data_IF_652370463752
#
_entry.id   IF_652370463752
#
_cell.length_a   1.000
_cell.length_b   1.000
_cell.length_c   1.000
_cell.angle_alpha   90.00
_cell.angle_beta   90.00
_cell.angle_gamma   90.00
#
_symmetry.space_group_name_H-M   'P 1'
#
loop_
_entity.id
_entity.type
_entity.pdbx_description
1 polymer ?
#
# COMPACT_ATOMS: atom_id res chain seq x y z
N UNK A 1 -12.56 -34.94 39.56
CA UNK A 1 -13.53 -33.44 39.48
C UNK A 1 -12.86 -33.09 38.36
N UNK A 2 -13.08 -33.26 37.20
CA UNK A 2 -12.47 -32.47 35.69
C UNK A 2 -13.17 -31.00 35.66
N UNK A 3 -12.44 -30.31 35.62
CA UNK A 3 -12.30 -28.61 35.67
C UNK A 3 -13.26 -28.11 34.13
N UNK A 4 -14.14 -27.80 34.63
CA UNK A 4 -15.21 -27.51 32.71
C UNK A 4 -15.49 -26.28 32.82
N UNK A 5 -14.23 -25.57 32.91
CA UNK A 5 -14.39 -23.81 33.02
C UNK A 5 -13.23 -23.17 31.94
N UNK A 6 -12.79 -24.06 30.72
CA UNK A 6 -12.48 -23.38 29.76
C UNK A 6 -13.02 -23.61 28.48
N UNK A 7 -14.33 -23.63 28.43
CA UNK A 7 -15.14 -22.87 27.00
C UNK A 7 -15.33 -21.41 27.26
N UNK A 8 -14.23 -20.56 26.99
CA UNK A 8 -14.29 -19.23 26.10
C UNK A 8 -15.76 -19.24 25.55
N UNK A 9 -16.14 -18.41 25.80
CA UNK A 9 -17.86 -18.20 24.91
C UNK A 9 -17.15 -17.67 23.67
N UNK A 10 -17.29 -17.90 22.16
CA UNK A 10 -16.85 -17.85 21.67
C UNK A 10 -17.48 -16.37 21.17
N UNK A 11 -17.28 -15.19 20.67
CA UNK A 11 -17.33 -14.11 20.58
C UNK A 11 -17.79 -13.87 19.16
N UNK A 12 -16.88 -14.59 18.10
CA UNK A 12 -16.82 -13.95 16.91
C UNK A 12 -16.60 -15.35 16.03
N UNK A 13 -17.93 -15.06 15.06
CA UNK A 13 -18.33 -16.16 13.94
C UNK A 13 -17.34 -15.50 13.04
N UNK A 14 -16.30 -16.46 12.33
CA UNK A 14 -15.23 -16.06 11.41
C UNK A 14 -15.88 -16.81 10.00
N UNK A 15 -16.04 -16.13 8.95
CA UNK A 15 -16.27 -16.73 7.89
C UNK A 15 -15.33 -16.28 6.75
N UNK A 16 -14.99 -17.75 6.22
CA UNK A 16 -14.20 -17.52 4.76
C UNK A 16 -15.09 -16.18 3.30
N UNK A 17 -14.48 -15.21 3.22
CA UNK A 17 -15.18 -14.58 2.27
C UNK A 17 -15.47 -15.65 0.48
N UNK A 18 -16.86 -15.26 0.45
CA UNK A 18 -17.30 -15.96 -0.70
C UNK A 18 -17.62 -14.83 -1.64
N UNK A 19 -18.19 -15.10 -3.12
CA UNK A 19 -18.40 -13.67 -3.56
C UNK A 19 -19.80 -13.19 -3.38
N UNK A 20 -21.15 -14.00 -2.44
CA UNK A 20 -22.02 -13.68 -1.63
C UNK A 20 -21.99 -12.22 -1.16
N UNK A 21 -20.44 -12.24 -0.31
CA UNK A 21 -20.60 -11.37 0.49
C UNK A 21 -19.97 -10.00 -0.16
N UNK A 22 -19.63 -9.97 -1.27
CA UNK A 22 -19.00 -8.70 -2.00
C UNK A 22 -19.36 -7.15 -1.39
N UNK A 23 -20.76 -7.50 -1.56
CA UNK A 23 -21.30 -5.95 -1.41
C UNK A 23 -20.94 -5.39 -0.04
N UNK A 24 -21.50 -6.75 1.08
CA UNK A 24 -20.88 -6.45 2.54
C UNK A 24 -19.33 -6.25 2.28
N UNK A 25 -18.91 -6.56 1.52
CA UNK A 25 -17.30 -6.43 2.32
C UNK A 25 -16.89 -5.20 1.87
N UNK A 26 -17.27 -4.44 0.50
CA UNK A 26 -17.03 -3.50 -0.08
C UNK A 26 -17.84 -2.14 0.59
N UNK A 27 -18.99 -2.09 1.02
CA UNK A 27 -19.96 -1.54 2.05
C UNK A 27 -19.15 -1.03 3.40
N UNK A 28 -18.40 -1.87 3.61
CA UNK A 28 -17.84 -2.35 5.20
C UNK A 28 -16.56 -1.77 4.71
N UNK A 29 -15.54 -1.84 3.64
CA UNK A 29 -14.02 -0.73 3.59
C UNK A 29 -14.67 0.32 3.28
N UNK A 30 -15.57 0.90 2.49
CA UNK A 30 -15.93 2.53 2.87
C UNK A 30 -16.26 3.32 3.58
N UNK A 31 -16.53 2.42 4.72
CA UNK A 31 -16.59 2.87 6.21
C UNK A 31 -15.68 2.89 7.27
N UNK A 32 -14.52 1.95 6.98
CA UNK A 32 -13.78 1.69 7.53
C UNK A 32 -12.43 2.89 7.94
N UNK A 33 -12.09 3.03 9.06
CA UNK A 33 -11.41 4.02 9.14
C UNK A 33 -9.53 3.85 8.74
N UNK A 34 -8.89 2.55 8.61
CA UNK A 34 -7.64 2.68 8.01
C UNK A 34 -8.11 2.13 6.38
N UNK A 35 -8.87 1.47 5.30
CA UNK A 35 -9.34 0.93 4.67
C UNK A 35 -8.56 2.14 3.32
N UNK A 36 -8.36 1.50 2.82
CA UNK A 36 -8.54 2.61 1.13
C UNK A 36 -8.76 1.71 -0.19
N UNK A 37 -8.72 2.29 -0.93
CA UNK A 37 -9.02 1.57 -2.37
C UNK A 37 -8.30 0.00 -2.78
N UNK A 38 -7.34 -0.15 -2.17
CA UNK A 38 -6.57 -1.41 -2.38
C UNK A 38 -7.71 -2.57 -2.16
N UNK A 39 -8.48 -2.40 -0.93
CA UNK A 39 -9.53 -3.57 -0.21
C UNK A 39 -10.94 -3.58 -0.83
N UNK A 40 -10.94 -2.67 -1.85
CA UNK A 40 -11.96 -3.13 -2.99
C UNK A 40 -11.74 -4.30 -3.66
N UNK A 41 -13.01 -5.73 -3.59
CA UNK A 41 -13.17 -6.25 -4.35
C UNK A 41 -12.61 -6.27 -5.92
N UNK A 42 -13.27 -5.17 -6.55
CA UNK A 42 -12.85 -4.65 -7.77
C UNK A 42 -11.31 -4.52 -8.06
N UNK A 43 -10.74 -4.60 -6.96
CA UNK A 43 -8.91 -4.58 -6.84
C UNK A 43 -8.44 -6.02 -6.43
N UNK A 44 -8.85 -6.39 -5.50
CA UNK A 44 -8.38 -7.50 -5.47
C UNK A 44 -8.40 -8.43 -5.89
N UNK A 45 -9.36 -8.66 -6.67
CA UNK A 45 -9.59 -9.74 -7.85
C UNK A 45 -9.44 -9.79 -9.13
N UNK A 46 -8.45 -8.24 -9.75
CA UNK A 46 -7.33 -8.24 -10.99
C UNK A 46 -6.53 -9.39 -10.82
N UNK A 47 -6.27 -10.07 -9.84
CA UNK A 47 -5.05 -11.04 -9.56
C UNK A 47 -5.35 -12.09 -8.90
N UNK A 48 -6.83 -12.48 -9.53
CA UNK A 48 -6.82 -14.13 -8.62
C UNK A 48 -6.43 -15.54 -8.92
N UNK A 49 -6.01 -15.42 -10.20
CA UNK A 49 -5.03 -15.97 -10.73
C UNK A 49 -3.91 -16.43 -9.78
N UNK A 50 -3.35 -15.30 -9.33
CA UNK A 50 -1.69 -15.40 -8.33
C UNK A 50 -2.09 -15.74 -7.62
N UNK A 51 -2.96 -15.19 -6.49
CA UNK A 51 -3.33 -15.51 -4.97
C UNK A 51 -4.56 -16.14 -4.52
N UNK A 52 -4.63 -17.41 -4.25
CA UNK A 52 -4.87 -17.95 -3.43
C UNK A 52 -6.33 -17.83 -2.57
N UNK A 53 -7.16 -16.49 -2.81
CA UNK A 53 -7.95 -15.89 -1.57
C UNK A 53 -8.28 -16.76 -0.59
N UNK A 54 -7.87 -15.99 0.63
CA UNK A 54 -8.45 -16.83 1.92
C UNK A 54 -8.95 -15.24 2.76
N UNK A 55 -9.15 -14.02 2.25
CA UNK A 55 -10.18 -13.55 2.74
C UNK A 55 -11.21 -13.88 4.02
N UNK A 56 -11.04 -13.01 5.30
CA UNK A 56 -12.12 -13.17 6.23
C UNK A 56 -12.79 -12.46 6.53
N UNK A 57 -14.06 -12.28 6.85
CA UNK A 57 -15.01 -11.89 7.32
C UNK A 57 -14.88 -12.46 9.38
N UNK A 58 -15.01 -11.22 10.29
CA UNK A 58 -15.64 -11.33 11.59
C UNK A 58 -16.70 -10.68 11.98
N UNK A 59 -17.93 -11.44 12.24
CA UNK A 59 -18.91 -11.11 12.59
C UNK A 59 -18.95 -11.35 14.05
N UNK A 60 -19.55 -10.17 15.17
CA UNK A 60 -19.77 -9.91 16.29
C UNK A 60 -21.78 -9.90 16.41
N UNK A 61 -21.81 -10.97 17.44
CA UNK A 61 -23.71 -10.98 17.43
C UNK A 61 -24.29 -10.40 16.38
N UNK A 62 -24.26 -11.27 14.98
CA UNK A 62 -24.75 -11.13 13.51
C UNK A 62 -24.40 -10.05 13.04
N UNK A 63 -23.27 -9.50 12.90
CA UNK A 63 -23.04 -7.56 12.64
C UNK A 63 -21.73 -8.21 12.54
N UNK A 64 -21.23 -7.94 11.13
CA UNK A 64 -20.24 -7.68 10.49
C UNK A 64 -19.00 -6.55 11.56
N UNK A 65 -17.94 -7.07 12.22
CA UNK A 65 -17.13 -6.41 13.16
C UNK A 65 -16.23 -5.81 12.25
N UNK A 66 -15.37 -6.59 11.66
CA UNK A 66 -14.34 -6.23 10.83
C UNK A 66 -13.77 -7.10 9.85
N UNK A 67 -12.50 -6.85 8.58
CA UNK A 67 -12.60 -7.99 7.87
C UNK A 67 -10.85 -8.03 7.82
N UNK A 68 -10.59 -9.23 6.66
CA UNK A 68 -8.93 -9.51 7.00
C UNK A 68 -8.87 -10.03 5.30
N UNK A 69 -8.10 -9.05 4.16
CA UNK A 69 -7.29 -9.47 3.16
C UNK A 69 -6.73 -9.97 3.60
N UNK A 70 -6.70 -11.67 3.04
CA UNK A 70 -5.92 -12.60 3.00
C UNK A 70 -6.04 -13.42 1.62
N UNK A 71 -4.48 -14.38 1.45
CA UNK A 71 -5.11 -15.43 0.66
C UNK A 71 -3.45 -16.79 1.54
N UNK A 72 -3.70 -17.64 0.95
CA UNK A 72 -3.36 -18.67 0.96
C UNK A 72 -1.98 -19.15 0.72
N UNK A 73 -0.70 -19.43 1.27
CA UNK A 73 0.49 -19.74 0.74
C UNK A 73 1.07 -21.19 1.57
N UNK A 74 0.47 -22.15 0.87
CA UNK A 74 0.97 -23.61 1.32
C UNK A 74 -0.40 -23.60 2.80
N UNK A 75 0.59 -23.69 4.13
CA UNK A 75 0.08 -23.74 5.38
C UNK A 75 0.20 -22.52 5.85
N UNK A 76 0.67 -20.98 5.44
CA UNK A 76 0.38 -20.22 5.69
C UNK A 76 -0.67 -19.11 5.69
N UNK A 77 -1.20 -18.80 6.08
CA UNK A 77 -2.02 -17.20 6.02
C UNK A 77 -1.25 -15.91 5.70
N UNK A 78 -1.39 -15.27 4.64
CA UNK A 78 -0.65 -13.96 4.48
C UNK A 78 -1.66 -13.12 4.27
N UNK A 79 -1.89 -11.91 5.04
CA UNK A 79 -2.15 -10.33 4.98
C UNK A 79 -2.10 -10.06 3.45
N UNK A 80 -2.48 -10.54 2.41
CA UNK A 80 -2.23 -9.95 1.09
C UNK A 80 -0.85 -9.62 0.45
N UNK A 81 -0.25 -10.69 0.08
CA UNK A 81 1.42 -10.24 -0.48
C UNK A 81 1.04 -9.85 -1.96
N UNK A 82 0.17 -9.86 -2.54
CA UNK A 82 -0.28 -8.86 -3.80
C UNK A 82 -0.81 -7.48 -3.68
N UNK A 83 -0.96 -7.13 -2.47
CA UNK A 83 -1.21 -5.57 -2.14
C UNK A 83 0.16 -5.20 -1.54
N UNK A 84 0.23 -3.83 -1.42
CA UNK A 84 1.57 -2.73 -0.58
C UNK A 84 1.45 -3.08 0.22
N UNK A 85 0.12 -2.98 1.29
CA UNK A 85 -0.05 -3.56 2.71
C UNK A 85 -1.36 -4.28 2.76
N UNK A 86 -1.61 -4.84 3.83
CA UNK A 86 -2.76 -5.52 4.43
C UNK A 86 -3.32 -5.43 5.49
N UNK A 87 -3.52 -6.43 6.52
CA UNK A 87 -3.93 -5.97 7.83
C UNK A 87 -5.18 -6.08 8.19
N UNK A 88 -5.82 -6.22 9.25
CA UNK A 88 -6.96 -5.88 9.53
C UNK A 88 -7.82 -4.64 9.52
N UNK A 89 -8.87 -4.72 8.75
CA UNK A 89 -9.72 -3.55 8.54
C UNK A 89 -10.75 -3.43 9.76
N UNK A 90 -11.04 -2.19 9.91
CA UNK A 90 -11.51 -1.49 11.50
C UNK A 90 -12.58 -0.16 10.62
N UNK A 91 -13.97 -0.75 10.98
CA UNK A 91 -14.62 0.64 11.30
C UNK A 91 -13.96 1.45 12.57
N UNK A 92 -14.89 2.64 12.84
CA UNK A 92 -14.65 3.84 14.15
C UNK A 92 -15.38 3.06 15.69
N UNK A 93 -16.00 1.69 15.14
CA UNK A 93 -16.62 1.17 16.23
C UNK A 93 -15.68 0.09 16.95
N UNK A 94 -14.79 -0.42 16.28
CA UNK A 94 -13.77 -1.47 16.92
C UNK A 94 -13.15 -1.34 17.68
N UNK A 95 -13.24 -1.84 19.34
CA UNK A 95 -12.48 -1.88 20.13
C UNK A 95 -11.03 -2.54 20.15
N UNK A 96 -9.62 -2.50 21.36
CA UNK A 96 -8.81 -3.19 21.63
C UNK A 96 -8.94 -4.21 22.05
N UNK A 97 -9.88 -4.30 22.80
CA UNK A 97 -10.52 -5.86 23.59
C UNK A 97 -11.11 -6.83 22.68
N UNK A 98 -11.61 -6.14 22.09
CA UNK A 98 -12.21 -6.35 20.75
C UNK A 98 -11.26 -7.73 19.89
N UNK A 99 -10.31 -6.88 19.07
CA UNK A 99 -9.21 -7.44 18.40
C UNK A 99 -8.64 -7.81 19.09
N UNK A 100 -8.14 -8.14 20.51
CA UNK A 100 -7.53 -9.08 21.43
C UNK A 100 -8.21 -10.34 21.43
N UNK A 101 -9.45 -10.69 21.74
CA UNK A 101 -10.35 -11.23 21.33
C UNK A 101 -10.39 -12.38 20.23
N UNK A 102 -10.47 -11.16 19.09
CA UNK A 102 -10.49 -11.91 17.45
C UNK A 102 -9.18 -12.83 17.25
N UNK A 103 -8.13 -12.24 17.46
CA UNK A 103 -6.99 -13.12 17.36
C UNK A 103 -6.61 -14.25 18.16
N UNK A 104 -7.20 -14.23 19.31
CA UNK A 104 -6.96 -15.79 20.01
C UNK A 104 -8.12 -16.55 19.21
N UNK A 105 -9.28 -15.78 19.16
CA UNK A 105 -10.21 -16.89 18.18
C UNK A 105 -9.75 -17.38 16.69
N UNK A 106 -8.99 -16.19 15.77
CA UNK A 106 -8.73 -16.76 14.50
C UNK A 106 -7.47 -17.47 15.00
N UNK A 107 -6.62 -17.81 15.67
CA UNK A 107 -5.81 -18.53 15.98
C UNK A 107 -6.38 -20.30 16.36
N UNK A 108 -7.19 -20.10 16.89
CA UNK A 108 -7.95 -21.55 16.85
C UNK A 108 -8.57 -21.62 15.60
N UNK A 109 -9.23 -20.82 14.96
CA UNK A 109 -9.38 -21.03 13.44
C UNK A 109 -8.44 -21.59 12.70
N UNK A 110 -7.52 -21.08 12.72
CA UNK A 110 -6.62 -21.11 11.76
C UNK A 110 -5.89 -22.76 11.47
N UNK A 111 -5.87 -22.92 13.20
CA UNK A 111 -5.45 -24.55 13.38
C UNK A 111 -6.51 -25.57 13.29
N UNK A 112 -7.69 -24.97 13.18
CA UNK A 112 -8.58 -26.06 12.95
C UNK A 112 -9.07 -26.52 11.52
N UNK A 113 -8.37 -25.10 10.59
CA UNK A 113 -8.12 -25.14 9.39
C UNK A 113 -6.92 -25.96 8.68
N UNK A 114 -6.17 -26.05 9.27
CA UNK A 114 -4.87 -27.01 9.07
C UNK A 114 -3.89 -25.76 8.60
N UNK A 115 -3.75 -24.39 9.03
CA UNK A 115 -3.04 -23.13 9.21
C UNK A 115 -1.73 -23.46 10.22
N UNK A 116 -0.59 -23.12 9.83
CA UNK A 116 0.55 -23.63 10.68
C UNK A 116 1.54 -22.08 11.26
N UNK A 117 1.52 -21.04 10.01
CA UNK A 117 1.96 -19.72 10.17
C UNK A 117 0.90 -18.82 9.76
N UNK A 118 1.62 -17.61 10.55
CA UNK A 118 0.51 -16.16 9.77
C UNK A 118 1.81 -15.03 9.64
N UNK A 119 1.62 -14.40 7.94
CA UNK A 119 2.47 -13.26 8.12
C UNK A 119 1.28 -12.25 7.65
N UNK A 120 1.96 -11.64 8.64
CA UNK A 120 0.90 -10.21 8.52
C UNK A 120 2.04 -8.66 8.14
N UNK A 121 1.14 -8.43 7.20
CA UNK A 121 1.65 -6.66 6.98
C UNK A 121 0.26 -5.81 7.33
N UNK A 122 1.14 -5.10 8.20
CA UNK A 122 -0.19 -3.99 8.82
C UNK A 122 -0.28 -2.66 7.90
N UNK A 123 -1.38 -1.97 7.76
CA UNK A 123 -1.51 -1.04 7.07
C UNK A 123 -0.76 0.17 7.73
N UNK A 124 0.29 0.52 6.86
CA UNK A 124 1.37 1.72 7.76
C UNK A 124 0.26 3.12 8.45
N UNK A 125 0.58 3.21 9.39
CA UNK A 125 -0.24 4.77 10.07
C UNK A 125 -0.57 5.59 9.28
N UNK A 126 0.37 6.18 7.87
CA UNK A 126 -0.07 7.13 7.34
C UNK A 126 -1.16 7.32 6.29
N UNK A 127 -1.57 5.80 6.32
CA UNK A 127 -2.98 5.74 5.51
C UNK A 127 -4.16 5.69 6.51
N UNK A 128 -4.27 5.72 7.54
CA UNK A 128 -5.18 5.93 8.56
C UNK A 128 -6.01 7.29 8.64
N UNK A 129 -7.37 7.15 8.53
CA UNK A 129 -8.02 7.80 8.75
C UNK A 129 -8.43 8.93 10.09
N UNK A 130 -7.89 7.70 10.96
CA UNK A 130 -8.04 7.01 12.81
C UNK A 130 -7.11 6.84 13.52
N UNK A 131 -6.34 6.72 14.22
CA UNK A 131 -5.45 6.07 14.91
C UNK A 131 -5.97 4.69 15.18
N UNK A 132 -5.13 3.49 14.49
CA UNK A 132 -5.61 2.25 14.41
C UNK A 132 -4.66 1.08 14.14
N UNK A 133 -4.08 1.10 15.57
CA UNK A 133 -3.21 -0.01 15.27
C UNK A 133 -3.36 -1.00 16.25
N UNK A 134 -4.20 -0.92 16.73
CA UNK A 134 -4.87 -2.11 18.06
C UNK A 134 -4.48 -3.79 17.52
N UNK A 135 -4.24 -3.76 15.73
CA UNK A 135 -3.56 -4.99 15.43
C UNK A 135 -2.82 -5.36 16.36
N UNK A 136 -1.56 -4.58 15.93
CA UNK A 136 -0.46 -4.69 16.11
C UNK A 136 -0.11 -4.89 17.57
N UNK A 137 -0.87 -4.34 18.85
CA UNK A 137 -0.81 -4.05 19.94
C UNK A 137 -1.86 -6.11 20.55
N UNK A 138 -2.26 -6.60 19.38
CA UNK A 138 -3.29 -7.62 19.65
C UNK A 138 -2.00 -8.78 19.10
N UNK A 139 -1.76 -8.68 17.94
CA UNK A 139 -0.39 -9.50 17.43
C UNK A 139 0.63 -9.76 18.37
N UNK A 140 0.89 -8.91 18.99
CA UNK A 140 2.18 -8.87 19.91
C UNK A 140 2.02 -9.65 21.10
N UNK A 141 0.74 -9.13 21.84
CA UNK A 141 0.44 -10.00 23.26
C UNK A 141 -0.08 -11.37 22.76
N UNK A 142 -1.26 -11.46 22.07
CA UNK A 142 -2.21 -12.37 22.17
C UNK A 142 -1.13 -13.50 20.81
N UNK A 143 -0.59 -13.48 19.74
CA UNK A 143 -0.04 -14.20 18.75
C UNK A 143 1.66 -14.03 19.40
N UNK A 144 1.86 -13.52 20.30
CA UNK A 144 3.47 -13.56 20.38
C UNK A 144 4.45 -13.29 18.77
N UNK A 145 3.56 -12.49 17.82
CA UNK A 145 4.01 -12.37 17.12
C UNK A 145 5.29 -11.56 17.32
N UNK A 146 6.27 -12.03 16.12
CA UNK A 146 7.45 -11.29 15.92
C UNK A 146 7.79 -10.74 14.81
N UNK A 147 8.47 -9.12 14.57
CA UNK A 147 9.21 -8.34 13.12
C UNK A 147 10.05 -9.40 12.09
N UNK A 148 8.85 -10.02 11.09
CA UNK A 148 10.17 -10.80 10.44
C UNK A 148 10.83 -9.87 9.40
N UNK A 149 10.15 -8.78 8.82
CA UNK A 149 10.66 -8.11 7.79
C UNK A 149 10.27 -6.49 8.43
N UNK A 150 10.88 -5.24 7.92
CA UNK A 150 11.30 -3.88 8.13
C UNK A 150 11.64 -3.40 6.88
N UNK A 151 10.87 -2.76 5.73
CA UNK A 151 11.18 -1.98 5.12
C UNK A 151 10.99 -0.51 5.41
N UNK A 152 11.88 0.37 4.82
CA UNK A 152 11.96 2.04 5.04
C UNK A 152 11.57 2.78 4.10
N UNK A 153 10.40 3.08 4.12
CA UNK A 153 9.52 4.66 3.03
C UNK A 153 9.74 5.70 3.30
N UNK A 154 9.89 6.73 2.54
CA UNK A 154 9.87 8.24 2.40
C UNK A 154 8.60 8.49 2.19
N UNK A 155 7.99 9.48 3.00
CA UNK A 155 6.81 10.12 2.89
C UNK A 155 7.35 12.06 3.50
N UNK A 156 6.68 12.72 2.71
CA UNK A 156 6.51 13.76 3.05
C UNK A 156 5.03 14.23 4.07
N UNK A 157 5.14 14.74 5.26
CA UNK A 157 4.32 15.74 5.63
C UNK A 157 3.90 16.86 4.73
N UNK A 158 2.78 16.78 3.84
CA UNK A 158 2.36 17.96 2.47
C UNK A 158 1.83 19.34 3.83
N UNK A 159 1.32 19.15 5.16
CA UNK A 159 1.22 20.59 5.72
C UNK A 159 2.34 21.46 6.20
N UNK A 160 3.75 20.53 6.42
CA UNK A 160 4.74 21.46 7.09
C UNK A 160 5.68 20.57 6.07
N UNK A 161 5.66 21.37 4.87
CA UNK A 161 6.75 20.84 4.11
C UNK A 161 8.18 21.33 4.04
N UNK A 162 9.05 20.69 4.15
CA UNK A 162 10.31 20.44 4.16
C UNK A 162 10.88 21.57 2.82
N UNK A 163 12.05 21.86 2.61
CA UNK A 163 12.61 22.46 1.92
C UNK A 163 13.17 21.41 1.03
N UNK A 164 13.33 21.96 -0.06
CA UNK A 164 13.91 20.74 -1.13
C UNK A 164 15.36 21.35 -0.82
N UNK A 165 15.93 19.77 -1.44
CA UNK A 165 17.42 20.37 -1.71
C UNK A 165 17.75 21.06 -2.86
N UNK A 166 19.01 22.04 -2.44
CA UNK A 166 19.47 22.79 -3.56
C UNK A 166 19.34 22.24 -4.73
N UNK A 167 20.25 21.23 -4.65
CA UNK A 167 20.06 20.58 -6.75
C UNK A 167 19.03 20.10 -6.84
N UNK A 168 17.52 19.10 -5.98
CA UNK A 168 16.33 19.51 -6.93
C UNK A 168 15.75 20.81 -7.58
N UNK A 169 15.88 22.05 -6.28
CA UNK A 169 15.33 22.92 -6.97
C UNK A 169 16.21 23.44 -8.10
N UNK A 170 17.45 23.62 -8.22
CA UNK A 170 18.42 23.64 -9.77
C UNK A 170 17.52 22.95 -11.12
N UNK A 171 17.21 21.57 -10.37
CA UNK A 171 16.96 20.86 -11.83
C UNK A 171 15.28 20.93 -12.15
N UNK A 172 14.69 21.48 -11.12
CA UNK A 172 13.41 22.18 -11.15
C UNK A 172 13.35 23.47 -12.37
N UNK A 173 14.34 24.39 -11.31
CA UNK A 173 14.80 25.55 -12.21
C UNK A 173 15.09 24.81 -13.53
N UNK A 174 15.83 24.22 -14.25
CA UNK A 174 16.74 23.80 -15.29
C UNK A 174 14.93 23.12 -16.20
N UNK A 175 14.24 22.38 -15.51
CA UNK A 175 12.79 22.41 -15.95
C UNK A 175 12.17 23.31 -16.70
N UNK A 176 11.91 24.55 -15.82
CA UNK A 176 11.02 25.16 -16.39
C UNK A 176 11.92 26.38 -17.05
N UNK A 177 13.05 26.56 -17.00
CA UNK A 177 13.82 27.26 -18.72
C UNK A 177 13.74 26.36 -19.74
N UNK A 178 13.72 25.22 -19.61
CA UNK A 178 13.60 24.18 -20.79
C UNK A 178 12.29 23.91 -21.41
N UNK A 179 11.07 24.24 -20.90
CA UNK A 179 9.89 23.86 -21.48
C UNK A 179 9.33 22.59 -21.23
N UNK A 180 10.04 22.08 -19.99
CA UNK A 180 9.30 20.91 -19.75
C UNK A 180 7.87 20.67 -19.64
N UNK A 181 6.94 20.31 -19.86
CA UNK A 181 5.58 20.34 -19.30
C UNK A 181 5.09 19.09 -18.57
N UNK A 182 4.20 19.06 -17.91
CA UNK A 182 3.75 18.36 -17.14
C UNK A 182 1.97 17.96 -17.29
N UNK A 183 1.21 16.96 -17.51
CA UNK A 183 0.28 16.54 -18.39
C UNK A 183 -0.52 15.79 -16.99
N UNK A 184 -1.42 15.94 -16.45
CA UNK A 184 -2.06 14.88 -15.86
C UNK A 184 -3.12 14.16 -16.54
N UNK A 185 -3.21 12.85 -16.20
CA UNK A 185 -4.27 11.74 -16.98
C UNK A 185 -4.07 11.20 -18.03
N UNK A 186 -2.60 11.44 -18.43
CA UNK A 186 -1.63 10.99 -19.43
C UNK A 186 -1.46 9.52 -19.69
N UNK A 187 -0.95 9.76 -21.03
CA UNK A 187 -0.92 8.00 -21.56
C UNK A 187 -0.14 7.20 -20.40
N UNK A 188 -0.76 5.95 -20.07
CA UNK A 188 0.05 5.26 -19.68
C UNK A 188 0.59 4.27 -20.59
N UNK A 189 0.10 3.73 -21.78
CA UNK A 189 1.09 3.34 -22.40
C UNK A 189 2.65 4.03 -22.82
N UNK A 190 2.64 5.43 -23.09
CA UNK A 190 3.65 5.80 -23.30
C UNK A 190 4.51 6.12 -22.34
N UNK A 191 4.20 6.06 -20.99
CA UNK A 191 5.33 5.61 -19.85
C UNK A 191 5.77 4.38 -19.51
N UNK A 192 5.00 3.51 -20.09
CA UNK A 192 5.17 2.24 -19.92
C UNK A 192 6.06 1.71 -20.64
N UNK A 193 6.64 2.64 -21.90
CA UNK A 193 7.46 2.17 -22.75
C UNK A 193 8.91 2.57 -22.19
N UNK A 194 8.55 3.61 -21.74
CA UNK A 194 9.98 4.71 -20.53
C UNK A 194 10.11 3.73 -19.30
N UNK A 195 9.18 3.15 -18.74
CA UNK A 195 9.44 2.72 -17.60
C UNK A 195 10.28 1.09 -17.88
N UNK A 196 9.43 0.68 -18.85
CA UNK A 196 9.90 -0.99 -19.33
C UNK A 196 11.38 -1.20 -19.87
N UNK A 197 11.67 -0.10 -20.52
CA UNK A 197 13.24 0.19 -21.29
C UNK A 197 13.99 0.42 -19.78
N UNK A 198 13.64 1.71 -19.36
CA UNK A 198 14.56 1.78 -17.95
C UNK A 198 14.80 0.37 -16.98
N UNK A 199 13.91 -0.33 -16.55
CA UNK A 199 13.98 -1.38 -15.56
C UNK A 199 14.79 -2.46 -16.44
N UNK A 200 14.58 -3.08 -17.42
CA UNK A 200 15.24 -3.74 -18.33
C UNK A 200 16.63 -3.49 -18.54
N UNK A 201 17.26 -1.76 -18.58
CA UNK A 201 18.48 -1.32 -18.81
C UNK A 201 19.38 -1.85 -17.85
N UNK A 202 18.40 -1.38 -16.54
CA UNK A 202 19.05 -1.00 -15.04
C UNK A 202 19.03 -2.55 -14.34
N UNK A 203 18.43 -3.57 -14.68
CA UNK A 203 17.75 -4.37 -13.11
C UNK A 203 17.54 -5.73 -13.78
N UNK A 204 17.72 -5.88 -15.30
CA UNK A 204 17.20 -7.05 -16.09
C UNK A 204 15.48 -7.42 -16.00
N UNK A 205 15.00 -6.44 -15.19
CA UNK A 205 13.21 -6.52 -14.63
C UNK A 205 11.77 -5.91 -15.90
N UNK A 206 11.16 -6.50 -15.23
CA UNK A 206 9.69 -6.19 -15.76
C UNK A 206 9.05 -5.75 -14.48
N UNK A 207 7.87 -4.48 -14.87
CA UNK A 207 7.42 -4.06 -13.77
C UNK A 207 6.22 -5.42 -12.89
N UNK A 208 5.88 -5.08 -11.91
CA UNK A 208 5.14 -6.17 -11.52
C UNK A 208 3.61 -6.06 -12.01
N UNK A 209 3.54 -5.00 -12.26
CA UNK A 209 1.92 -5.39 -13.37
C UNK A 209 2.66 -4.98 -14.71
N UNK A 210 1.35 -5.59 -15.40
CA UNK A 210 1.38 -5.44 -16.79
C UNK A 210 0.83 -3.79 -17.08
N UNK A 211 0.98 -3.34 -18.60
CA UNK A 211 0.50 -2.22 -18.77
C UNK A 211 -1.37 -2.16 -18.57
N UNK A 212 -1.83 -3.93 -19.56
CA UNK A 212 -3.51 -4.10 -19.81
C UNK A 212 -3.56 -4.09 -18.25
N UNK A 213 -2.83 -4.64 -16.66
CA UNK A 213 -3.64 -4.89 -16.07
C UNK A 213 -3.95 -3.82 -14.85
N UNK A 214 -3.19 -2.33 -15.81
CA UNK A 214 -2.71 -0.98 -14.62
C UNK A 214 -3.64 -0.16 -15.89
N UNK A 215 -4.35 -0.16 -16.85
CA UNK A 215 -5.07 -0.12 -17.42
C UNK A 215 -6.65 -0.61 -17.06
N UNK A 216 -6.77 -1.97 -16.54
CA UNK A 216 -7.88 -2.29 -16.23
C UNK A 216 -8.04 -1.61 -14.72
N UNK A 217 -6.90 -1.67 -14.05
CA UNK A 217 -7.16 -0.92 -13.06
C UNK A 217 -7.63 0.45 -12.92
N UNK A 218 -7.04 1.11 -13.73
CA UNK A 218 -7.08 2.60 -13.68
C UNK A 218 -8.63 2.93 -14.42
N UNK A 219 -9.23 1.75 -15.24
CA UNK A 219 -10.84 2.30 -15.50
C UNK A 219 -11.33 1.67 -14.04
N UNK A 220 -11.25 0.67 -13.82
CA UNK A 220 -12.08 0.66 -12.53
C UNK A 220 -12.26 1.54 -11.44
N UNK A 221 -11.26 2.21 -11.11
CA UNK A 221 -10.72 3.37 -9.88
C UNK A 221 -10.02 4.43 -10.77
N UNK A 222 -10.49 5.25 -11.60
CA UNK A 222 -9.82 6.61 -12.19
C UNK A 222 -9.60 7.77 -11.58
N UNK A 223 -10.06 7.74 -10.39
CA UNK A 223 -9.77 8.80 -9.47
C UNK A 223 -8.93 8.61 -8.26
N UNK A 224 -8.59 7.34 -8.40
CA UNK A 224 -7.48 6.76 -7.08
C UNK A 224 -5.99 6.28 -8.10
N UNK A 225 -6.25 6.18 -9.21
CA UNK A 225 -4.94 6.06 -10.05
C UNK A 225 -5.12 6.91 -11.21
N UNK A 226 -4.06 7.68 -10.92
CA UNK A 226 -3.54 9.18 -12.17
C UNK A 226 -2.20 8.69 -12.50
N UNK A 227 -1.93 9.00 -13.41
CA UNK A 227 -0.73 9.07 -14.65
C UNK A 227 -0.75 10.53 -14.70
N UNK A 228 0.70 10.92 -14.37
CA UNK A 228 1.45 12.13 -14.80
C UNK A 228 2.69 11.94 -15.77
N UNK A 229 2.83 12.17 -16.81
CA UNK A 229 3.40 12.01 -17.71
C UNK A 229 4.13 13.65 -17.96
N UNK A 230 5.90 14.15 -17.82
CA UNK A 230 6.93 15.41 -18.35
C UNK A 230 7.08 14.85 -19.50
N UNK A 231 6.78 16.22 -20.37
CA UNK A 231 7.23 16.16 -21.82
C UNK A 231 8.11 17.65 -21.92
N UNK A 232 8.76 17.40 -23.17
CA UNK A 232 9.97 18.01 -23.78
C UNK A 232 10.25 18.02 -25.21
N UNK A 233 9.47 19.18 -25.79
CA UNK A 233 9.41 19.52 -27.50
C UNK A 233 8.61 17.93 -27.89
N UNK A 234 7.60 17.83 -27.18
CA UNK A 234 6.56 16.83 -27.47
C UNK A 234 7.15 15.54 -27.10
N UNK A 235 7.76 15.05 -26.77
CA UNK A 235 8.51 13.66 -26.24
C UNK A 235 8.46 13.35 -24.76
N UNK A 236 7.66 12.59 -24.92
CA UNK A 236 7.89 11.77 -22.95
C UNK A 236 9.05 11.79 -22.44
N UNK A 237 9.30 12.24 -21.72
CA UNK A 237 11.07 12.23 -21.03
C UNK A 237 11.05 11.83 -19.47
N UNK A 238 9.65 11.14 -18.78
CA UNK A 238 9.19 10.71 -17.84
C UNK A 238 8.40 10.60 -17.14
N UNK A 239 7.67 10.00 -16.38
CA UNK A 239 6.34 9.89 -15.64
C UNK A 239 6.53 9.23 -14.30
N UNK A 240 4.72 9.51 -13.60
CA UNK A 240 4.91 8.50 -12.68
C UNK A 240 2.93 8.02 -12.71
N UNK A 241 3.22 7.10 -11.88
CA UNK A 241 1.77 6.71 -11.47
C UNK A 241 1.57 6.32 -10.09
N UNK A 242 0.37 7.86 -9.94
CA UNK A 242 0.07 7.94 -8.45
C UNK A 242 -1.04 6.98 -8.11
N UNK A 243 -1.15 6.82 -6.81
CA UNK A 243 -2.45 6.11 -6.28
C UNK A 243 -2.74 7.02 -4.89
N UNK A 244 -3.99 7.32 -5.26
CA UNK A 244 -4.59 8.58 -4.42
C UNK A 244 -5.51 7.80 -3.58
N UNK A 245 -5.45 7.84 -2.15
CA UNK A 245 -6.31 7.02 -1.20
C UNK A 245 -6.72 8.41 -0.60
N UNK A 246 -7.45 8.69 0.11
CA UNK A 246 -8.00 9.82 1.23
C UNK A 246 -7.03 10.07 2.17
N UNK A 247 -5.54 10.15 2.42
CA UNK A 247 -4.56 10.86 3.18
C UNK A 247 -3.45 10.76 2.50
N UNK A 248 -3.30 9.83 1.76
CA UNK A 248 -1.57 9.68 0.75
C UNK A 248 -2.12 9.42 -0.18
N UNK A 249 -0.88 10.70 -1.11
CA UNK A 249 -0.48 10.25 -2.70
C UNK A 249 0.45 9.95 -2.97
N UNK A 250 0.39 8.33 -3.11
CA UNK A 250 1.58 7.36 -2.94
C UNK A 250 2.05 7.03 -4.37
N UNK A 251 3.57 7.08 -4.70
CA UNK A 251 3.92 6.78 -5.94
C UNK A 251 4.39 5.38 -6.15
N UNK A 252 3.55 5.23 -6.98
CA UNK A 252 3.05 3.67 -7.32
C UNK A 252 4.75 3.15 -8.58
N UNK A 253 4.76 3.81 -9.49
CA UNK A 253 5.56 3.45 -10.53
C UNK A 253 6.11 5.29 -10.68
N UNK A 254 7.23 5.10 -11.15
CA UNK A 254 8.25 6.54 -11.46
C UNK A 254 9.48 6.33 -12.20
N UNK A 255 10.08 6.81 -13.31
CA UNK A 255 10.61 5.98 -14.23
C UNK A 255 10.84 7.59 -14.81
N UNK A 256 12.36 7.65 -16.02
CA UNK A 256 12.62 8.95 -16.63
C UNK A 256 13.62 7.79 -17.89
N UNK A 257 14.02 8.73 -18.71
CA UNK A 257 14.96 8.45 -19.46
C UNK A 257 15.95 9.20 -19.11
N UNK A 258 17.48 9.40 -20.18
CA UNK A 258 18.25 9.87 -19.95
C UNK A 258 17.95 11.76 -19.50
N UNK A 259 16.91 12.26 -20.96
CA UNK A 259 17.03 13.29 -20.84
C UNK A 259 15.62 13.82 -19.83
N UNK A 260 15.39 13.09 -18.95
CA UNK A 260 13.97 13.47 -18.18
C UNK A 260 15.25 13.71 -16.53
N UNK A 261 16.38 13.19 -16.89
CA UNK A 261 16.84 13.19 -15.57
C UNK A 261 17.78 14.31 -15.88
N UNK A 262 17.86 14.39 -16.94
CA UNK A 262 18.95 16.46 -17.15
C UNK A 262 18.19 17.02 -17.13
N UNK A 263 16.86 17.48 -17.45
CA UNK A 263 16.10 18.18 -17.05
C UNK A 263 15.37 18.33 -16.13
N UNK A 264 14.90 17.55 -15.12
CA UNK A 264 14.59 17.56 -14.11
C UNK A 264 12.98 17.35 -14.26
N UNK A 265 12.47 16.34 -15.03
CA UNK A 265 10.83 15.56 -14.97
C UNK A 265 10.65 15.36 -13.85
N UNK A 266 11.07 14.47 -12.98
CA UNK A 266 10.93 14.33 -11.63
C UNK A 266 10.32 15.67 -10.56
N UNK A 267 11.27 16.71 -10.33
CA UNK A 267 11.13 17.88 -10.34
C UNK A 267 10.00 18.56 -10.83
N UNK A 268 9.33 18.44 -11.83
CA UNK A 268 8.67 19.16 -12.05
C UNK A 268 7.20 18.65 -11.97
N UNK A 269 7.17 16.84 -12.22
CA UNK A 269 5.86 16.11 -11.90
C UNK A 269 5.38 16.60 -10.07
N UNK A 270 6.83 16.32 -8.94
CA UNK A 270 6.17 16.32 -7.61
C UNK A 270 6.14 18.04 -7.62
N UNK A 271 6.63 19.27 -8.45
CA UNK A 271 6.12 20.31 -7.88
C UNK A 271 4.45 20.65 -8.30
N UNK A 272 4.22 20.19 -9.57
CA UNK A 272 2.83 19.72 -9.77
C UNK A 272 1.81 19.05 -8.82
N UNK A 273 2.49 18.20 -8.19
CA UNK A 273 1.45 17.42 -7.12
C UNK A 273 1.33 18.06 -5.79
N UNK A 274 2.79 18.63 -5.42
CA UNK A 274 2.80 18.83 -4.37
C UNK A 274 2.46 20.53 -3.91
N UNK A 275 2.73 21.33 -5.02
CA UNK A 275 1.97 22.44 -4.76
C UNK A 275 0.74 23.37 -5.53
N UNK A 276 0.12 22.56 -6.56
CA UNK A 276 -0.82 22.26 -7.00
C UNK A 276 -1.98 21.70 -7.34
N UNK A 277 -2.05 20.23 -8.05
CA UNK A 277 -2.70 19.12 -7.52
C UNK A 277 -3.45 18.66 -6.39
N UNK A 278 -2.75 18.82 -5.16
CA UNK A 278 -2.86 17.90 -3.90
C UNK A 278 -2.07 18.52 -2.71
N UNK A 279 -2.10 20.22 -2.61
CA UNK A 279 -1.65 20.76 -1.75
C UNK A 279 -2.26 20.76 -0.55
N UNK A 280 -3.03 20.61 -0.51
CA UNK A 280 -3.83 20.41 1.22
C UNK A 280 -3.73 18.68 2.02
N UNK A 281 -3.76 17.36 0.74
CA UNK A 281 -3.43 16.59 1.14
C UNK A 281 -2.53 16.25 2.69
N UNK A 282 -2.45 15.56 3.50
CA UNK A 282 -1.65 15.43 4.60
C UNK A 282 -0.22 14.44 3.97
N UNK A 283 0.09 13.57 3.37
CA UNK A 283 0.97 12.67 2.95
C UNK A 283 1.33 12.66 1.55
N UNK A 284 2.23 12.29 1.05
CA UNK A 284 2.96 12.24 -0.34
C UNK A 284 4.13 11.58 -0.07
N UNK A 285 3.96 9.96 -0.24
CA UNK A 285 4.30 8.66 -0.28
C UNK A 285 5.03 8.54 -1.08
N UNK A 286 6.71 7.98 -0.98
CA UNK A 286 7.58 7.63 -1.98
C UNK A 286 7.72 5.97 -2.49
N UNK A 287 6.97 5.63 -1.52
CA UNK A 287 7.22 4.32 -1.15
C UNK A 287 8.65 3.43 -0.36
N UNK A 288 8.75 2.34 -0.68
CA UNK A 288 9.88 1.78 0.03
C UNK A 288 11.52 2.40 -0.72
N UNK A 289 12.47 2.06 0.50
CA UNK A 289 13.84 2.51 -0.05
C UNK A 289 14.85 0.80 0.05
N UNK A 290 14.14 0.22 0.22
CA UNK A 290 15.07 -1.16 0.83
C UNK A 290 14.63 -2.16 -0.38
N UNK A 291 16.28 -2.79 -0.15
CA UNK A 291 15.87 -4.26 -1.28
C UNK A 291 16.44 -5.24 -0.42
N UNK A 292 16.15 -6.52 -0.77
CA UNK A 292 17.13 -7.58 -0.24
C UNK A 292 16.22 -7.79 0.90
N UNK A 293 14.93 -8.21 0.89
CA UNK A 293 13.72 -7.88 2.02
C UNK A 293 13.93 -7.53 3.19
N UNK A 294 14.21 -5.90 3.30
CA UNK A 294 14.24 -5.05 4.14
C UNK A 294 16.27 -5.04 4.71
N UNK A 295 17.47 -6.11 4.10
CA UNK A 295 18.35 -5.53 4.36
C UNK A 295 19.07 -5.04 4.31
N UNK A 296 18.90 -4.67 3.24
CA UNK A 296 19.71 -3.46 2.27
C UNK A 296 18.95 -2.07 2.04
N UNK A 297 20.15 -0.81 2.56
CA UNK A 297 19.23 0.09 2.22
C UNK A 297 20.09 0.75 0.73
N UNK A 298 18.93 1.33 -0.51
CA UNK A 298 19.19 1.90 -1.43
C UNK A 298 19.91 3.50 -1.05
N UNK A 299 20.92 3.57 -0.26
CA UNK A 299 21.45 4.95 -0.22
C UNK A 299 20.94 6.45 -1.03
N UNK A 300 21.28 5.79 -2.76
CA UNK A 300 21.25 6.59 -3.60
C UNK A 300 19.45 6.98 -3.54
N UNK A 301 19.13 6.15 -3.69
CA UNK A 301 17.30 6.38 -3.81
C UNK A 301 16.75 6.74 -2.52
N UNK A 302 17.12 6.56 -1.01
CA UNK A 302 16.59 7.34 -0.07
C UNK A 302 16.84 8.36 0.00
N UNK A 303 18.31 8.48 -0.24
CA UNK A 303 18.66 10.49 0.05
C UNK A 303 18.04 11.29 -1.34
N UNK A 304 17.71 10.56 -2.38
CA UNK A 304 16.63 11.10 -3.74
C UNK A 304 14.98 11.47 -2.45
N UNK A 305 15.03 10.91 -2.35
CA UNK A 305 13.78 11.50 -2.29
C UNK A 305 13.96 12.16 -0.75
N UNK A 306 14.81 12.00 0.18
CA UNK A 306 14.58 12.49 1.07
C UNK A 306 15.18 14.51 0.65
N UNK A 307 15.43 14.63 -0.78
CA UNK A 307 16.30 15.68 -1.26
C UNK A 307 15.06 16.10 -1.53
N UNK A 308 13.82 15.67 -1.57
CA UNK A 308 12.13 16.24 -1.46
C UNK A 308 11.28 16.75 -0.08
N UNK A 309 12.36 16.45 0.97
CA UNK A 309 11.72 17.03 2.33
C UNK A 309 11.43 16.11 3.08
N UNK A 310 11.05 14.65 2.17
CA UNK A 310 10.66 13.26 3.11
C UNK A 310 11.62 12.78 3.77
N UNK A 311 10.41 11.97 5.00
CA UNK A 311 11.22 11.14 6.03
C UNK A 311 10.56 10.31 6.42
N UNK A 312 11.26 8.93 6.82
CA UNK A 312 11.35 7.78 7.03
C UNK A 312 9.85 7.79 7.71
N UNK A 313 8.76 6.35 7.20
CA UNK A 313 8.30 5.79 7.19
C UNK A 313 7.95 4.04 6.90
N UNK A 314 8.01 3.17 8.40
CA UNK A 314 8.72 2.03 8.04
C UNK A 314 6.74 1.07 7.49
N UNK A 315 7.17 0.67 7.05
CA UNK A 315 6.63 -1.17 6.28
C UNK A 315 7.20 -2.34 6.54
N UNK A 316 6.17 -2.78 8.10
CA UNK A 316 6.37 -3.92 8.47
C UNK A 316 6.13 -5.39 7.78
N UNK A 317 6.89 -6.32 8.55
CA UNK A 317 6.24 -7.86 8.17
C UNK A 317 5.73 -8.69 10.06
N UNK A 318 4.96 -8.91 10.11
CA UNK A 318 5.42 -9.62 11.19
C UNK A 318 4.73 -10.81 11.10
N UNK A 319 5.52 -11.93 11.74
CA UNK A 319 5.04 -13.34 11.68
C UNK A 319 5.09 -14.22 13.03
N UNK A 320 4.12 -15.22 13.33
CA UNK A 320 3.42 -15.96 14.31
C UNK A 320 3.39 -17.66 14.02
N UNK A 321 3.63 -18.32 14.47
CA UNK A 321 2.91 -19.92 14.58
C UNK A 321 1.19 -20.48 15.23
N UNK A 322 0.28 -20.41 14.82
CA UNK A 322 -1.09 -20.57 15.50
C UNK A 322 -1.10 -21.86 15.82
#
# INVERSE_FOLDING_TARGET
MTNTSDMQDIMFEIIKYTPEYRQQWDEYVAKARNATFLFYRNYMDYHSDRFKDYSLLFFKKGKLHSILPAHQVGKTLCSHLGLTYGGLIMNIHVTISDVCQLFEELNVYLRLQGFEKVQYRPIPWIYHLHPSEEDLYAIFWKCKAYLSLRNIGTTIFMQQKLRWRKDHLRRLKKAHQNGVTVVRDASLSEFWEVLNENLEKRFGAKPVHTLQEMELLKSRFPENIIQYNAYRNGHIIGGLTFYITQQVVHGQYSSTNDEGKEFGAMEAIYEQIMYHDYPDYPYLDFGSSTEQQGAWINEGLIAHKEGYGGRGVVYDTYEWTV
#
